data_IF_435848418341
#
_entry.id   IF_435848418341
#
_cell.length_a   1.000
_cell.length_b   1.000
_cell.length_c   1.000
_cell.angle_alpha   90.00
_cell.angle_beta   90.00
_cell.angle_gamma   90.00
#
_symmetry.space_group_name_H-M   'P 1'
#
loop_
_entity.id
_entity.type
_entity.pdbx_description
1 polymer ?
#
# COMPACT_ATOMS: atom_id res chain seq x y z
N UNK A 1 -17.76 28.18 28.63
CA UNK A 1 -18.71 27.06 28.13
C UNK A 1 -19.31 26.95 26.77
N UNK A 2 -18.54 25.96 26.21
CA UNK A 2 -18.95 25.88 24.84
C UNK A 2 -20.37 25.48 24.87
N UNK A 3 -21.09 26.05 24.09
CA UNK A 3 -22.67 25.36 23.54
C UNK A 3 -22.53 23.97 23.04
N UNK A 4 -23.71 23.37 23.45
CA UNK A 4 -23.93 21.92 23.25
C UNK A 4 -23.59 22.21 21.73
N UNK A 5 -24.34 23.04 20.83
CA UNK A 5 -24.37 22.94 19.46
C UNK A 5 -22.92 23.32 18.89
N UNK A 6 -22.20 23.92 18.94
CA UNK A 6 -20.69 24.34 18.63
C UNK A 6 -20.01 23.06 19.10
N UNK A 7 -20.18 22.43 20.12
CA UNK A 7 -19.52 21.01 19.94
C UNK A 7 -19.95 19.18 19.41
N UNK A 8 -21.18 19.58 18.86
CA UNK A 8 -21.55 18.52 18.43
C UNK A 8 -20.99 19.19 16.41
N UNK A 9 -20.88 20.53 16.21
CA UNK A 9 -20.78 20.48 14.95
C UNK A 9 -18.74 20.52 14.64
N UNK A 10 -18.10 20.45 15.53
CA UNK A 10 -16.71 20.05 15.28
C UNK A 10 -16.79 18.82 15.36
N UNK A 11 -17.23 17.76 16.31
CA UNK A 11 -17.12 16.55 16.48
C UNK A 11 -18.05 15.94 14.80
N UNK A 12 -19.00 16.24 14.33
CA UNK A 12 -19.37 16.05 13.20
C UNK A 12 -18.22 16.25 12.13
N UNK A 13 -17.48 17.55 11.97
CA UNK A 13 -16.54 17.39 11.15
C UNK A 13 -15.27 16.98 10.95
N UNK A 14 -14.83 16.22 12.45
CA UNK A 14 -14.25 15.21 12.45
C UNK A 14 -14.49 13.79 11.64
N UNK A 15 -15.53 13.48 12.21
CA UNK A 15 -16.20 12.59 11.55
C UNK A 15 -16.00 12.16 10.56
N UNK A 16 -17.18 13.12 9.96
CA UNK A 16 -16.79 13.01 7.81
C UNK A 16 -15.82 13.39 7.63
N UNK A 17 -14.57 13.64 8.03
CA UNK A 17 -13.26 13.97 7.87
C UNK A 17 -13.03 12.68 7.73
N UNK A 18 -13.15 11.87 8.66
CA UNK A 18 -12.54 10.40 8.76
C UNK A 18 -13.27 9.58 7.91
N UNK A 19 -14.59 9.38 7.47
CA UNK A 19 -15.08 9.14 6.89
C UNK A 19 -14.68 9.45 5.01
N UNK A 20 -14.37 10.95 5.44
CA UNK A 20 -13.90 10.97 3.94
C UNK A 20 -12.40 10.38 3.12
N UNK A 21 -11.59 10.15 4.55
CA UNK A 21 -10.19 9.68 4.33
C UNK A 21 -10.37 8.21 4.07
N UNK A 22 -11.28 7.41 5.18
CA UNK A 22 -11.48 6.30 4.76
C UNK A 22 -12.30 5.38 2.93
N UNK A 23 -13.07 6.37 2.56
CA UNK A 23 -13.58 6.05 1.48
C UNK A 23 -12.44 6.42 0.53
N UNK A 24 -11.94 7.75 0.45
CA UNK A 24 -10.69 7.68 -0.19
C UNK A 24 -9.45 6.68 -0.46
N UNK A 25 -9.56 5.87 0.85
CA UNK A 25 -8.01 4.69 1.08
C UNK A 25 -8.75 3.79 0.57
N UNK A 26 -10.28 3.39 0.34
CA UNK A 26 -10.79 2.18 -0.43
C UNK A 26 -10.94 2.60 -1.88
N UNK A 27 -11.06 3.94 -1.90
CA UNK A 27 -10.73 3.96 -3.54
C UNK A 27 -9.62 3.62 -3.85
N UNK A 28 -8.65 4.07 -3.12
CA UNK A 28 -7.00 4.05 -3.58
C UNK A 28 -6.50 2.23 -3.48
N UNK A 29 -7.16 1.76 -2.37
CA UNK A 29 -7.23 0.17 -2.82
C UNK A 29 -7.92 -0.28 -3.76
N UNK A 30 -9.01 0.46 -4.55
CA UNK A 30 -9.01 -0.57 -5.69
C UNK A 30 -8.55 -0.43 -6.60
N UNK A 31 -7.79 1.01 -6.95
CA UNK A 31 -7.50 1.17 -7.69
C UNK A 31 -6.01 0.95 -8.06
N UNK A 32 -5.63 0.97 -7.10
CA UNK A 32 -4.30 -0.22 -6.81
C UNK A 32 -4.36 -1.06 -7.54
N UNK A 33 -5.33 -1.87 -7.15
CA UNK A 33 -5.62 -3.38 -7.19
C UNK A 33 -5.95 -3.19 -8.61
N UNK A 34 -6.76 -2.60 -9.33
CA UNK A 34 -6.45 -2.47 -10.80
C UNK A 34 -5.43 -2.37 -11.50
N UNK A 35 -4.92 -1.16 -11.11
CA UNK A 35 -3.06 -0.72 -11.93
C UNK A 35 -2.27 -1.86 -11.60
N UNK A 36 -2.75 -2.82 -10.92
CA UNK A 36 -1.69 -4.23 -10.40
C UNK A 36 -1.92 -5.34 -11.52
N UNK A 37 -3.17 -5.33 -11.38
CA UNK A 37 -3.48 -6.26 -12.71
C UNK A 37 -3.29 -5.90 -13.98
N UNK A 38 -3.57 -4.40 -14.62
CA UNK A 38 -2.90 -3.89 -15.88
C UNK A 38 -1.38 -3.87 -16.25
N UNK A 39 -0.92 -3.63 -15.27
CA UNK A 39 0.76 -3.65 -15.11
C UNK A 39 1.43 -4.53 -14.64
N UNK A 40 0.74 -5.56 -14.35
CA UNK A 40 1.36 -7.06 -14.10
C UNK A 40 2.49 -8.04 -15.81
N UNK A 41 1.94 -7.58 -16.82
CA UNK A 41 3.17 -8.06 -17.72
C UNK A 41 4.05 -7.29 -17.73
N UNK A 42 4.04 -6.20 -17.81
CA UNK A 42 5.32 -4.79 -17.45
C UNK A 42 5.88 -4.77 -16.25
N UNK A 43 5.57 -5.44 -15.08
CA UNK A 43 6.43 -5.69 -13.62
C UNK A 43 7.36 -7.23 -14.17
N UNK A 44 6.29 -7.95 -14.49
CA UNK A 44 7.25 -9.12 -15.27
C UNK A 44 8.26 -9.09 -16.05
N UNK A 45 8.15 -8.32 -17.26
CA UNK A 45 9.18 -7.53 -17.89
C UNK A 45 10.58 -7.12 -16.98
N UNK A 46 9.84 -5.90 -16.34
CA UNK A 46 10.87 -5.31 -15.07
C UNK A 46 10.55 -5.76 -13.85
N UNK A 47 11.26 -6.30 -12.90
CA UNK A 47 10.67 -6.59 -11.60
C UNK A 47 11.31 -5.40 -10.89
N UNK A 48 12.47 -4.66 -11.42
CA UNK A 48 12.82 -3.23 -10.71
C UNK A 48 11.98 -2.55 -10.63
N UNK A 49 10.57 -2.00 -11.32
CA UNK A 49 9.53 -1.23 -11.34
C UNK A 49 8.84 -1.55 -10.46
N UNK A 50 8.38 -3.14 -10.66
CA UNK A 50 7.26 -3.66 -9.82
C UNK A 50 7.72 -3.35 -8.32
N UNK A 51 8.39 -3.81 -7.72
CA UNK A 51 8.97 -3.89 -6.17
C UNK A 51 9.14 -2.50 -5.59
N UNK A 52 9.49 -1.60 -6.46
CA UNK A 52 9.17 -0.09 -5.68
C UNK A 52 7.98 0.28 -5.77
N UNK A 53 6.73 -0.19 -6.79
CA UNK A 53 5.74 0.17 -7.12
C UNK A 53 4.75 -0.35 -5.68
N UNK A 54 4.66 -1.74 -5.28
CA UNK A 54 4.33 -2.33 -4.06
C UNK A 54 4.81 -1.92 -2.81
N UNK A 55 6.19 -1.07 -2.42
CA UNK A 55 6.89 -0.75 -1.74
C UNK A 55 6.60 0.65 -1.12
N UNK A 56 6.18 1.49 -2.34
CA UNK A 56 5.61 3.43 -2.15
C UNK A 56 3.87 2.72 -2.28
N UNK A 57 2.94 1.35 -2.55
CA UNK A 57 1.57 1.67 -2.23
C UNK A 57 1.80 1.06 -0.75
N UNK A 58 2.53 -0.05 -0.30
CA UNK A 58 2.48 -0.08 1.02
C UNK A 58 2.77 1.09 2.02
N UNK A 59 3.86 1.76 1.96
CA UNK A 59 4.46 2.75 3.05
C UNK A 59 2.92 3.76 3.01
N UNK A 60 2.60 3.85 1.89
CA UNK A 60 1.24 4.68 1.52
C UNK A 60 0.07 4.38 2.54
N UNK A 61 -0.12 3.06 2.21
CA UNK A 61 -1.50 2.68 3.28
C UNK A 61 -1.25 2.36 4.28
N UNK A 62 0.04 2.17 5.23
CA UNK A 62 0.63 2.28 6.50
C UNK A 62 0.21 3.16 7.07
N UNK A 63 1.10 4.66 6.51
CA UNK A 63 0.69 5.75 7.29
C UNK A 63 -0.19 6.49 7.60
N UNK A 64 -1.43 5.84 6.28
CA UNK A 64 -2.49 6.42 6.35
C UNK A 64 -3.16 5.52 7.20
N UNK A 65 -3.29 4.02 7.31
CA UNK A 65 -3.70 3.50 8.87
C UNK A 65 -3.16 4.12 9.87
N UNK A 66 -2.06 4.46 9.79
CA UNK A 66 -1.06 5.03 11.58
C UNK A 66 -1.94 6.23 11.62
N UNK A 67 -2.43 7.20 10.73
CA UNK A 67 -2.94 8.93 10.62
C UNK A 67 -4.53 8.55 10.83
N UNK A 68 -5.12 7.40 10.83
CA UNK A 68 -6.34 7.44 11.01
C UNK A 68 -6.52 6.54 12.26
N UNK A 69 -5.24 6.04 12.79
CA UNK A 69 -5.25 5.06 14.24
C UNK A 69 -4.64 6.96 15.29
N UNK A 70 -4.13 7.71 14.70
CA UNK A 70 -3.77 9.47 15.67
C UNK A 70 -4.86 10.43 15.43
N UNK A 71 -4.73 10.70 14.42
CA UNK A 71 -4.74 11.91 14.08
C UNK A 71 -6.55 12.00 13.91
N UNK A 72 -6.82 11.19 13.00
CA UNK A 72 -8.61 11.10 12.87
C UNK A 72 -9.09 10.64 13.58
N UNK A 73 -9.00 9.94 14.59
CA UNK A 73 -9.69 9.43 15.77
C UNK A 73 -10.54 10.67 15.97
N UNK A 74 -12.23 10.58 16.11
CA UNK A 74 -12.67 11.48 16.41
C UNK A 74 -12.64 11.62 17.81
N UNK A 75 -12.62 12.52 19.03
CA UNK A 75 -12.11 12.41 20.11
C UNK A 75 -13.53 13.29 20.89
N UNK A 76 -14.32 13.16 21.89
CA UNK A 76 -15.07 14.03 22.38
C UNK A 76 -14.19 14.85 23.22
N UNK A 77 -14.71 16.42 23.07
CA UNK A 77 -13.94 17.38 23.77
C UNK A 77 -14.01 17.09 25.21
N UNK A 78 -13.40 17.52 26.20
CA UNK A 78 -13.34 17.50 27.63
C UNK A 78 -14.80 18.70 28.13
N UNK A 79 -15.72 18.12 28.72
CA UNK A 79 -17.09 18.90 28.85
C UNK A 79 -18.45 18.77 27.66
N UNK A 80 -17.88 17.95 27.05
CA UNK A 80 -19.20 17.61 26.40
C UNK A 80 -20.16 16.34 25.90
N UNK A 81 -21.04 16.20 25.73
CA UNK A 81 -21.86 14.73 26.06
C UNK A 81 -21.71 14.73 24.31
N UNK A 82 -21.02 14.51 23.90
CA UNK A 82 -20.99 13.09 22.23
C UNK A 82 -21.72 11.68 22.87
N UNK A 83 -22.87 11.44 22.25
CA UNK A 83 -23.43 10.16 22.97
C UNK A 83 -22.51 8.91 23.05
N UNK A 84 -22.93 7.93 22.67
CA UNK A 84 -21.93 6.93 23.23
C UNK A 84 -21.25 6.24 21.46
N UNK A 85 -20.40 7.06 20.96
CA UNK A 85 -19.71 6.85 19.85
C UNK A 85 -18.83 5.83 19.73
N UNK A 86 -18.79 4.74 19.46
CA UNK A 86 -18.14 3.92 19.20
C UNK A 86 -16.87 3.67 18.44
N UNK A 87 -15.60 4.41 18.28
CA UNK A 87 -14.83 4.40 17.11
C UNK A 87 -14.52 3.24 16.98
N UNK A 88 -14.95 2.24 15.72
CA UNK A 88 -14.76 1.50 15.36
C UNK A 88 -13.00 1.53 14.67
N UNK A 89 -12.77 1.10 15.72
CA UNK A 89 -11.65 0.47 15.32
C UNK A 89 -10.90 -0.55 13.98
N UNK A 90 -11.94 -1.26 13.87
CA UNK A 90 -11.81 -2.26 12.71
C UNK A 90 -10.93 -1.82 11.52
N UNK A 91 -11.31 -0.48 11.11
CA UNK A 91 -11.27 0.06 9.61
C UNK A 91 -9.70 0.36 9.58
N UNK A 92 -9.23 1.40 10.41
CA UNK A 92 -7.73 1.29 10.66
C UNK A 92 -7.09 0.01 10.35
N UNK A 93 -7.31 -0.83 11.34
CA UNK A 93 -6.64 -2.33 11.17
C UNK A 93 -6.68 -2.86 9.88
N UNK A 94 -8.08 -2.76 8.99
CA UNK A 94 -7.98 -3.02 7.89
C UNK A 94 -7.19 -3.05 7.13
N UNK A 95 -7.16 -0.90 7.30
CA UNK A 95 -5.75 -0.70 6.08
C UNK A 95 -4.28 -0.63 6.66
N UNK A 96 -3.96 -1.01 7.71
CA UNK A 96 -2.62 -1.83 7.97
C UNK A 96 -2.31 -3.21 7.41
N UNK A 97 -3.37 -4.16 7.41
CA UNK A 97 -3.78 -5.49 7.29
C UNK A 97 -3.17 -5.58 6.03
N UNK A 98 -4.15 -5.00 4.95
CA UNK A 98 -3.70 -4.59 3.18
C UNK A 98 -2.35 -3.69 3.43
N UNK A 99 -2.34 -3.01 3.37
CA UNK A 99 -0.45 -2.04 3.84
C UNK A 99 0.55 -3.62 3.69
N UNK A 100 0.19 -4.40 4.52
CA UNK A 100 1.29 -5.60 4.90
C UNK A 100 1.30 -6.65 4.07
N UNK A 101 -0.16 -7.12 3.33
CA UNK A 101 -0.49 -7.82 2.10
C UNK A 101 0.32 -7.17 1.00
N UNK A 102 0.65 -5.88 0.50
CA UNK A 102 1.14 -5.56 -0.54
C UNK A 102 2.45 -5.40 -0.14
N UNK A 103 3.37 -4.91 0.94
CA UNK A 103 4.70 -5.14 1.07
C UNK A 103 5.34 -6.82 0.73
N UNK A 104 4.54 -7.58 1.38
CA UNK A 104 4.68 -9.28 1.05
C UNK A 104 4.69 -9.07 -0.21
N UNK A 105 3.77 -8.96 -0.98
CA UNK A 105 4.02 -8.76 -2.50
C UNK A 105 5.29 -8.07 -3.01
N UNK A 106 5.30 -6.89 -2.39
CA UNK A 106 6.82 -6.40 -2.79
C UNK A 106 8.29 -7.20 -2.90
N UNK A 107 7.73 -7.37 -1.86
CA UNK A 107 9.33 -8.43 -1.07
C UNK A 107 9.51 -9.40 -2.19
N UNK A 108 8.21 -10.17 -2.88
CA UNK A 108 8.66 -11.50 -3.84
C UNK A 108 9.29 -10.67 -5.26
N UNK A 109 9.01 -9.49 -5.44
CA UNK A 109 9.28 -8.63 -6.73
C UNK A 109 10.70 -8.53 -6.45
N UNK A 110 11.04 -8.16 -5.52
CA UNK A 110 12.39 -8.20 -5.05
C UNK A 110 13.17 -8.79 -4.92
N UNK A 111 12.97 -10.24 -4.79
CA UNK A 111 13.32 -11.65 -4.61
C UNK A 111 13.72 -11.89 -6.14
N UNK A 112 13.32 -11.65 -7.24
CA UNK A 112 12.82 -12.12 -8.76
C UNK A 112 14.02 -11.20 -9.16
N UNK A 113 14.01 -9.72 -8.09
CA UNK A 113 14.91 -8.67 -9.04
C UNK A 113 16.44 -8.96 -8.66
N UNK A 114 16.67 -9.88 -7.50
CA UNK A 114 18.07 -10.00 -7.21
C UNK A 114 18.44 -11.14 -7.71
N UNK A 115 17.51 -12.22 -7.79
CA UNK A 115 17.96 -13.96 -8.66
C UNK A 115 18.92 -12.84 -9.90
N UNK A 116 17.99 -12.15 -10.84
CA UNK A 116 18.67 -11.95 -11.95
C UNK A 116 20.10 -10.98 -12.43
N UNK A 117 20.10 -10.59 -11.08
CA UNK A 117 21.77 -9.94 -10.82
C UNK A 117 22.61 -10.77 -10.92
N UNK A 118 22.15 -11.59 -9.44
CA UNK A 118 23.30 -12.62 -9.00
C UNK A 118 23.67 -14.00 -10.33
N UNK A 119 22.73 -14.03 -10.96
CA UNK A 119 22.84 -14.91 -12.21
C UNK A 119 23.80 -14.31 -13.24
N UNK A 120 24.02 -12.95 -13.25
CA UNK A 120 24.89 -12.52 -14.10
C UNK A 120 26.28 -12.20 -13.54
N UNK A 121 26.48 -11.95 -12.00
CA UNK A 121 27.64 -11.74 -11.50
C UNK A 121 28.51 -13.22 -11.01
N UNK A 122 27.76 -14.38 -11.33
CA UNK A 122 28.23 -15.95 -11.02
C UNK A 122 28.77 -16.13 -12.29
N UNK A 123 28.85 -15.60 -13.47
CA UNK A 123 29.17 -15.80 -14.71
C UNK A 123 30.31 -15.38 -15.04
N UNK A 124 31.89 -16.76 -14.23
CA UNK A 124 32.94 -15.90 -14.65
C UNK A 124 32.98 -15.76 -16.19
N UNK A 125 34.26 -14.86 -16.79
CA UNK A 125 34.28 -14.71 -18.30
C UNK A 125 35.40 -16.02 -18.98
N UNK A 126 34.49 -16.34 -20.41
CA UNK A 126 35.24 -17.27 -20.87
C UNK A 126 34.83 -18.66 -20.98
N UNK A 127 33.43 -18.95 -21.97
CA UNK A 127 33.83 -20.20 -23.01
C UNK A 127 33.14 -19.86 -23.75
N UNK A 128 33.66 -19.58 -25.16
CA UNK A 128 33.77 -20.10 -26.53
C UNK A 128 32.30 -20.02 -27.26
N UNK A 129 32.15 -18.71 -27.97
CA UNK A 129 31.29 -18.78 -29.52
C UNK A 129 31.93 -20.42 -30.13
N UNK A 130 31.21 -21.47 -29.66
CA UNK A 130 31.20 -22.67 -30.89
C UNK A 130 30.03 -22.46 -31.95
N UNK A 131 30.62 -21.56 -33.20
CA UNK A 131 30.21 -21.72 -34.06
C UNK A 131 29.80 -23.79 -34.47
N UNK A 132 28.35 -23.99 -34.41
CA UNK A 132 27.81 -25.07 -34.79
C UNK A 132 26.96 -24.42 -35.93
N UNK A 133 27.18 -24.05 -37.39
CA UNK A 133 27.30 -26.02 -38.24
C UNK A 133 26.35 -26.17 -38.82
N UNK A 134 26.54 -25.11 -39.35
CA UNK A 134 25.25 -25.35 -41.05
C UNK A 134 25.61 -26.53 -41.73
N UNK A 135 24.69 -28.06 -41.34
CA UNK A 135 24.10 -29.21 -42.53
C UNK A 135 23.25 -29.61 -42.07
N UNK A 136 22.36 -29.45 -42.93
CA UNK A 136 20.96 -30.90 -43.29
C UNK A 136 20.73 -30.24 -44.17
N UNK A 137 21.35 -31.26 -45.27
CA UNK A 137 21.59 -31.89 -46.50
C UNK A 137 21.90 -33.78 -46.32
#
# INVERSE_FOLDING_TARGET
MSTTAECQSEFQTEVNTFEGVVYFSLGLTVCSFMATRFLKPHFLATPNHGWKFFWTLSAIKILLGILLFTAFTPTCPSGCNCGSYNPSYVYPSIVLVVGLVWALRGKKYYDMGNQGIEGHENGIPGTEMKAGGSEMI
#
